data_IF_355552256197
#
_entry.id   IF_355552256197
#
_cell.length_a   1.000
_cell.length_b   1.000
_cell.length_c   1.000
_cell.angle_alpha   90.00
_cell.angle_beta   90.00
_cell.angle_gamma   90.00
#
_symmetry.space_group_name_H-M   'P 1'
#
loop_
_entity.id
_entity.type
_entity.pdbx_description
1 polymer ?
#
# COMPACT_ATOMS: atom_id res chain seq x y z
N UNK A 1 3.96 -3.57 30.89
CA UNK A 1 5.00 -4.98 30.84
C UNK A 1 5.32 -4.60 29.70
N UNK A 2 6.49 -3.77 28.73
CA UNK A 2 6.96 -4.81 27.64
C UNK A 2 8.34 -5.14 27.84
N UNK A 3 8.60 -6.16 28.11
CA UNK A 3 10.10 -7.07 27.23
C UNK A 3 9.94 -7.96 26.32
N UNK A 4 10.66 -8.58 25.67
CA UNK A 4 11.99 -7.38 25.26
C UNK A 4 12.21 -8.65 23.19
N UNK A 5 12.77 -7.92 22.61
CA UNK A 5 13.27 -8.28 21.42
C UNK A 5 14.88 -8.60 21.91
N UNK A 6 15.62 -9.66 21.66
CA UNK A 6 16.80 -10.18 21.94
C UNK A 6 17.94 -9.58 20.70
N UNK A 7 18.98 -8.91 20.84
CA UNK A 7 20.53 -9.12 20.45
C UNK A 7 20.50 -9.87 19.08
N UNK A 8 21.82 -9.43 18.32
CA UNK A 8 23.18 -8.99 18.59
C UNK A 8 23.95 -9.02 17.38
N UNK A 9 24.29 -7.96 16.60
CA UNK A 9 25.78 -8.05 15.88
C UNK A 9 26.00 -6.15 16.12
N UNK A 10 26.51 -5.84 16.85
CA UNK A 10 28.22 -5.27 17.70
C UNK A 10 28.96 -4.88 16.66
N UNK A 11 29.20 -3.42 16.83
CA UNK A 11 30.11 -2.11 16.68
C UNK A 11 30.45 -1.48 17.64
N UNK A 12 31.24 -2.29 18.25
CA UNK A 12 31.99 -1.37 19.71
C UNK A 12 32.97 0.09 19.08
N UNK A 13 32.52 1.08 19.37
CA UNK A 13 33.59 2.24 19.88
C UNK A 13 33.25 2.48 20.59
N UNK A 14 34.07 2.57 21.82
CA UNK A 14 34.69 3.24 22.78
C UNK A 14 34.91 4.59 22.67
N UNK A 15 34.47 5.33 23.05
CA UNK A 15 35.31 7.22 22.79
C UNK A 15 34.15 7.96 24.17
N UNK A 16 34.99 7.16 25.28
CA UNK A 16 34.82 8.04 26.62
C UNK A 16 36.23 9.78 26.11
N UNK A 17 35.62 10.12 25.73
CA UNK A 17 36.56 11.67 25.58
C UNK A 17 35.84 13.06 25.47
N UNK A 18 36.19 13.55 26.40
CA UNK A 18 35.11 15.06 27.46
C UNK A 18 34.13 15.70 26.38
N UNK A 19 33.13 15.73 27.17
CA UNK A 19 32.34 17.15 26.84
C UNK A 19 33.83 18.50 26.70
N UNK A 20 34.66 18.72 25.78
CA UNK A 20 35.26 19.59 25.46
C UNK A 20 34.25 20.81 25.10
N UNK A 21 33.97 21.53 26.28
CA UNK A 21 33.25 23.05 25.40
C UNK A 21 33.99 23.39 24.83
N UNK A 22 33.49 23.32 23.89
CA UNK A 22 34.28 24.70 22.58
C UNK A 22 33.46 25.66 23.36
N UNK A 23 34.95 26.43 24.00
CA UNK A 23 34.61 27.60 24.68
C UNK A 23 35.18 28.40 23.77
N UNK A 24 33.74 29.47 23.72
CA UNK A 24 33.60 30.58 23.40
C UNK A 24 35.11 31.77 22.41
N UNK A 25 35.48 31.25 21.39
CA UNK A 25 36.12 31.87 21.21
C UNK A 25 35.36 33.21 20.66
N UNK A 26 36.02 34.19 20.79
CA UNK A 26 35.78 35.47 21.18
C UNK A 26 35.40 35.94 19.12
N UNK A 27 33.92 35.92 18.69
CA UNK A 27 33.66 36.11 17.76
C UNK A 27 34.31 37.18 16.98
N UNK A 28 35.19 36.37 16.02
CA UNK A 28 36.10 37.31 14.76
C UNK A 28 34.75 38.23 14.04
N UNK A 29 35.14 39.48 14.07
CA UNK A 29 33.89 40.44 13.49
C UNK A 29 33.80 40.14 11.96
N UNK A 30 32.84 38.86 12.20
CA UNK A 30 32.25 38.78 10.82
C UNK A 30 31.00 39.13 10.66
N UNK A 31 30.54 39.52 9.11
CA UNK A 31 29.23 39.93 8.71
C UNK A 31 28.21 39.24 9.16
N UNK A 32 26.86 39.54 9.77
CA UNK A 32 25.76 38.84 10.47
C UNK A 32 24.44 39.71 9.75
N UNK A 33 23.25 38.48 10.05
CA UNK A 33 22.15 39.38 10.08
C UNK A 33 21.55 39.08 11.56
N UNK A 34 20.76 39.79 12.07
CA UNK A 34 19.74 39.87 13.16
C UNK A 34 18.50 39.20 12.91
N UNK A 35 18.53 37.82 13.36
CA UNK A 35 16.79 37.10 12.88
C UNK A 35 15.85 37.16 13.95
N UNK A 36 14.82 37.67 13.79
CA UNK A 36 14.02 38.20 14.69
C UNK A 36 12.47 37.18 14.75
N UNK A 37 12.30 36.73 16.10
CA UNK A 37 11.12 35.41 15.75
C UNK A 37 9.95 36.50 15.59
N UNK A 38 9.54 37.79 16.63
CA UNK A 38 8.61 39.14 16.21
C UNK A 38 9.28 40.21 16.25
N UNK A 39 8.58 41.08 15.95
CA UNK A 39 9.24 42.65 16.38
C UNK A 39 9.71 42.94 17.64
N UNK A 40 11.64 42.86 17.80
CA UNK A 40 12.13 43.13 18.84
C UNK A 40 12.29 42.19 19.55
N UNK A 41 12.19 40.86 19.18
CA UNK A 41 12.14 40.07 20.39
C UNK A 41 12.92 39.01 18.67
N UNK A 42 14.39 38.58 19.38
CA UNK A 42 15.81 37.86 18.57
C UNK A 42 15.37 36.19 18.48
N UNK A 43 15.57 35.69 17.52
CA UNK A 43 15.63 34.31 17.50
C UNK A 43 16.50 33.52 17.75
N UNK A 44 16.99 33.09 19.36
CA UNK A 44 17.51 32.51 19.76
C UNK A 44 17.46 30.97 19.64
N UNK A 45 18.67 30.46 19.49
CA UNK A 45 18.87 28.58 19.56
C UNK A 45 18.32 28.06 18.31
N UNK A 46 18.54 28.86 17.17
CA UNK A 46 17.41 28.22 16.22
C UNK A 46 18.96 28.11 14.64
N UNK A 47 18.76 26.90 14.63
CA UNK A 47 19.95 26.47 13.76
C UNK A 47 19.83 27.01 12.61
N UNK A 48 20.57 27.27 11.89
CA UNK A 48 20.80 28.03 10.19
C UNK A 48 21.60 27.57 9.06
N UNK A 49 21.52 27.28 7.88
CA UNK A 49 22.57 27.47 6.73
C UNK A 49 22.64 28.88 6.12
N UNK A 50 23.76 28.99 5.36
CA UNK A 50 23.75 30.05 4.63
C UNK A 50 24.96 29.40 3.49
N UNK A 51 24.19 29.77 2.02
CA UNK A 51 24.29 28.86 0.85
C UNK A 51 24.12 30.07 -0.06
N UNK A 52 25.02 29.55 -1.15
CA UNK A 52 24.83 30.33 -2.54
C UNK A 52 23.27 30.19 -3.27
N UNK A 53 22.70 30.43 -4.41
CA UNK A 53 21.84 30.01 -4.58
C UNK A 53 21.98 28.86 -5.49
N UNK A 54 23.05 28.43 -6.38
CA UNK A 54 23.27 27.29 -6.81
C UNK A 54 23.45 25.81 -5.46
N UNK A 55 23.52 26.08 -4.05
CA UNK A 55 23.64 25.47 -2.66
C UNK A 55 24.82 25.13 -2.40
N UNK A 56 25.80 25.96 -3.07
CA UNK A 56 26.88 25.97 -1.91
C UNK A 56 26.85 26.02 -0.85
N UNK A 57 26.71 25.64 0.37
CA UNK A 57 27.24 25.93 1.62
C UNK A 57 28.11 26.36 1.87
N UNK A 58 27.86 27.93 2.39
CA UNK A 58 29.16 28.48 3.19
C UNK A 58 29.27 28.95 4.41
N UNK A 59 28.09 28.78 5.24
CA UNK A 59 28.48 28.84 6.89
C UNK A 59 26.97 27.80 7.41
N UNK A 60 27.03 27.42 8.22
CA UNK A 60 26.15 26.83 9.28
C UNK A 60 26.20 26.92 10.73
N UNK A 61 25.20 26.97 11.61
CA UNK A 61 25.80 27.67 12.83
C UNK A 61 23.50 27.44 13.59
N UNK A 62 23.97 28.17 14.67
CA UNK A 62 22.69 28.01 15.51
C UNK A 62 23.00 29.79 15.68
N UNK A 63 21.97 30.41 15.76
CA UNK A 63 21.63 31.92 15.92
C UNK A 63 21.92 31.60 17.66
N UNK A 64 22.73 32.67 18.25
CA UNK A 64 22.55 33.31 19.43
C UNK A 64 21.71 33.71 20.34
N UNK A 65 21.74 34.31 21.56
CA UNK A 65 20.51 34.91 22.61
C UNK A 65 20.24 36.18 21.83
N UNK A 66 21.04 36.90 20.73
CA UNK A 66 20.50 38.11 20.41
C UNK A 66 20.41 38.13 18.64
N UNK A 67 20.13 37.04 18.58
CA UNK A 67 19.21 36.93 17.16
C UNK A 67 20.96 36.37 15.87
N UNK A 68 22.01 36.73 16.15
CA UNK A 68 22.86 36.81 15.44
C UNK A 68 23.22 35.34 14.33
N UNK A 69 22.93 35.64 13.27
CA UNK A 69 23.49 34.59 12.30
C UNK A 69 24.97 35.25 11.42
N UNK A 70 25.82 34.63 11.70
CA UNK A 70 26.90 34.84 10.89
C UNK A 70 26.90 34.53 9.66
N UNK A 71 27.78 35.65 8.61
CA UNK A 71 27.50 34.88 7.18
C UNK A 71 28.87 35.12 6.84
N UNK A 72 29.28 34.96 5.55
CA UNK A 72 30.53 34.77 4.45
C UNK A 72 29.70 34.85 3.09
N UNK A 73 30.45 35.67 2.81
CA UNK A 73 30.45 36.13 0.81
C UNK A 73 31.42 34.98 0.40
N UNK A 74 31.06 35.08 -1.09
CA UNK A 74 31.78 33.94 -2.25
C UNK A 74 32.54 34.98 -3.41
N UNK A 75 32.87 34.84 -4.12
CA UNK A 75 33.63 35.82 -4.91
C UNK A 75 32.80 35.32 -6.40
N UNK A 76 32.27 36.76 -6.34
CA UNK A 76 31.21 37.02 -7.74
C UNK A 76 29.64 36.36 -7.16
N UNK A 77 29.53 36.00 -6.40
CA UNK A 77 27.76 35.80 -5.84
C UNK A 77 27.38 36.66 -5.54
N UNK A 78 26.33 37.21 -5.66
CA UNK A 78 25.44 38.41 -5.03
C UNK A 78 23.98 38.14 -4.82
N UNK A 79 23.65 36.84 -4.66
CA UNK A 79 22.48 35.95 -4.29
C UNK A 79 23.03 34.69 -3.51
N UNK A 80 22.24 35.29 -2.29
CA UNK A 80 22.40 34.18 -1.07
C UNK A 80 20.96 33.48 -0.79
N UNK A 81 21.31 32.44 -0.22
CA UNK A 81 19.79 31.94 0.77
C UNK A 81 20.52 31.40 2.24
N UNK A 82 20.04 31.74 3.48
CA UNK A 82 19.41 31.90 4.78
C UNK A 82 18.25 31.02 4.64
N UNK A 83 18.46 29.82 4.94
CA UNK A 83 18.11 28.65 5.74
C UNK A 83 17.63 28.81 7.44
N UNK A 84 16.77 28.84 7.80
CA UNK A 84 16.02 28.40 9.32
C UNK A 84 15.48 26.60 9.42
N UNK A 85 15.12 26.52 10.70
CA UNK A 85 13.81 25.87 11.08
C UNK A 85 12.36 26.03 10.46
N UNK A 86 11.96 27.24 10.34
CA UNK A 86 10.62 27.65 9.84
C UNK A 86 10.82 28.66 8.50
N UNK A 87 12.09 29.38 8.13
CA UNK A 87 11.92 30.27 7.07
C UNK A 87 13.18 29.97 6.14
N UNK A 88 13.04 30.48 5.26
CA UNK A 88 14.09 30.26 3.86
C UNK A 88 13.90 31.75 3.29
N UNK A 89 15.08 32.65 3.21
CA UNK A 89 15.57 33.93 2.99
C UNK A 89 16.14 33.78 1.54
N UNK A 90 15.88 34.10 0.68
CA UNK A 90 16.39 34.72 -0.48
C UNK A 90 17.07 36.17 -0.39
N UNK A 91 17.99 36.12 -0.23
CA UNK A 91 18.81 37.65 0.19
C UNK A 91 20.09 38.01 -1.13
N UNK A 92 20.04 39.31 -1.76
CA UNK A 92 20.71 39.79 -2.38
C UNK A 92 21.88 40.64 -1.84
N UNK A 93 23.29 40.27 -1.67
CA UNK A 93 24.18 41.22 -0.80
C UNK A 93 25.16 41.94 -2.28
N UNK A 94 25.63 42.57 -2.59
CA UNK A 94 26.55 43.32 -4.05
C UNK A 94 27.66 43.36 -3.13
N UNK A 95 28.60 43.36 -3.50
CA UNK A 95 30.05 42.87 -3.40
C UNK A 95 30.45 44.11 -2.55
N UNK A 96 30.40 45.15 -2.54
CA UNK A 96 30.42 46.39 -2.14
C UNK A 96 29.66 46.21 -0.52
N UNK A 97 28.63 45.46 0.21
CA UNK A 97 28.40 45.27 1.25
C UNK A 97 29.43 44.50 1.70
N UNK A 98 29.81 43.53 1.58
CA UNK A 98 31.37 42.71 1.92
C UNK A 98 32.36 43.94 3.04
N UNK A 99 32.57 44.78 2.18
CA UNK A 99 33.30 45.88 2.86
C UNK A 99 32.87 47.14 3.79
N UNK A 100 31.57 46.62 4.25
CA UNK A 100 31.34 47.25 5.38
C UNK A 100 31.25 47.19 6.28
N UNK A 101 31.40 48.00 7.48
CA UNK A 101 31.80 47.09 8.88
C UNK A 101 30.17 46.33 9.16
N UNK A 102 30.36 45.66 10.39
CA UNK A 102 29.54 44.17 10.62
C UNK A 102 28.18 44.91 11.22
N UNK A 103 27.72 46.13 11.81
CA UNK A 103 27.18 46.70 12.09
C UNK A 103 26.34 47.43 10.81
N UNK A 104 26.82 47.55 10.11
CA UNK A 104 26.18 48.84 8.94
C UNK A 104 25.78 47.67 7.75
N UNK A 105 26.38 46.46 7.57
CA UNK A 105 26.02 45.90 6.89
C UNK A 105 24.74 44.76 6.66
N UNK A 106 23.43 45.18 7.36
CA UNK A 106 22.65 44.81 7.71
C UNK A 106 21.46 45.42 6.54
N UNK A 107 21.89 46.59 6.35
CA UNK A 107 21.18 48.04 5.87
C UNK A 107 21.79 47.87 3.97
N UNK A 108 22.66 47.16 3.93
CA UNK A 108 22.97 47.27 2.29
C UNK A 108 22.23 45.84 1.72
N UNK A 109 22.03 44.47 2.91
CA UNK A 109 21.39 43.70 2.15
C UNK A 109 19.93 43.55 2.30
N UNK A 110 19.46 43.17 0.93
CA UNK A 110 18.26 43.43 0.20
C UNK A 110 17.74 41.65 0.24
N UNK A 111 16.50 41.84 1.29
CA UNK A 111 15.40 40.77 1.08
C UNK A 111 14.42 40.70 -0.20
N UNK A 112 14.91 39.69 -0.77
CA UNK A 112 14.41 39.49 -2.41
C UNK A 112 13.40 38.63 -2.39
N UNK A 113 13.28 37.66 -1.57
CA UNK A 113 11.61 36.73 -1.12
C UNK A 113 11.83 35.69 0.22
N UNK A 114 10.66 35.92 0.59
CA UNK A 114 10.72 34.82 1.91
C UNK A 114 10.33 33.35 1.95
N UNK A 115 10.29 32.76 1.74
CA UNK A 115 9.05 31.55 1.80
C UNK A 115 9.00 30.96 3.02
N UNK A 116 8.72 30.61 3.90
CA UNK A 116 8.00 29.70 5.39
C UNK A 116 8.43 28.29 4.74
N UNK A 117 8.74 27.57 5.80
CA UNK A 117 8.95 25.86 5.66
C UNK A 117 7.74 25.55 5.28
N UNK A 118 6.42 26.10 6.00
CA UNK A 118 4.99 25.55 5.79
C UNK A 118 4.85 25.98 4.38
N UNK A 119 5.28 26.88 3.63
CA UNK A 119 5.07 26.90 2.11
C UNK A 119 5.47 26.10 0.92
N UNK A 120 6.98 25.61 1.61
CA UNK A 120 7.50 24.75 0.80
C UNK A 120 6.97 23.62 0.65
N UNK A 121 6.28 23.43 1.85
CA UNK A 121 5.89 21.85 2.34
C UNK A 121 4.11 21.85 1.29
N UNK A 122 3.80 22.92 1.32
CA UNK A 122 2.58 23.05 0.16
C UNK A 122 2.69 22.75 -1.28
N UNK A 123 3.83 23.37 -1.41
CA UNK A 123 4.45 23.29 -3.07
C UNK A 123 5.08 22.10 -2.82
N UNK A 124 5.34 21.12 -2.26
CA UNK A 124 5.80 19.98 -2.71
C UNK A 124 4.34 18.87 -2.87
N UNK A 125 3.42 19.12 -1.86
CA UNK A 125 2.50 18.21 -1.85
C UNK A 125 1.43 18.54 -3.25
N UNK A 126 1.04 20.34 -3.51
CA UNK A 126 0.88 20.37 -4.35
C UNK A 126 0.95 19.82 -6.13
N UNK A 127 2.56 20.03 -5.65
CA UNK A 127 2.85 19.44 -7.40
C UNK A 127 2.95 18.14 -7.50
N UNK A 128 3.02 16.85 -5.92
CA UNK A 128 2.84 15.90 -5.79
C UNK A 128 1.39 15.40 -6.21
N UNK A 129 0.37 15.90 -5.79
CA UNK A 129 -0.93 16.09 -6.61
C UNK A 129 -1.19 16.38 -7.73
N UNK A 130 -0.39 17.29 -8.76
CA UNK A 130 -0.28 17.67 -9.76
C UNK A 130 0.26 16.21 -10.46
N UNK A 131 1.21 16.05 -10.40
CA UNK A 131 1.59 14.99 -10.87
C UNK A 131 1.03 13.64 -10.56
N UNK A 132 0.16 13.59 -9.65
CA UNK A 132 -0.88 12.29 -9.77
C UNK A 132 -1.85 12.21 -10.34
N UNK A 133 -2.33 13.62 -10.88
CA UNK A 133 -3.77 14.23 -11.36
C UNK A 133 -3.21 13.78 -12.89
N UNK A 134 -2.03 14.05 -13.80
CA UNK A 134 -1.47 13.87 -14.72
C UNK A 134 -1.31 12.44 -14.66
N UNK A 135 -0.63 11.25 -14.27
CA UNK A 135 -0.59 10.25 -14.10
C UNK A 135 -2.04 9.47 -14.22
N UNK A 136 -2.64 9.82 -13.55
CA UNK A 136 -4.16 9.26 -13.92
C UNK A 136 -4.77 9.66 -15.07
N UNK A 137 -4.51 10.60 -15.68
CA UNK A 137 -4.79 11.11 -17.14
C UNK A 137 -4.50 9.84 -17.86
N UNK A 138 -2.74 9.64 -17.71
CA UNK A 138 -1.99 9.00 -18.69
C UNK A 138 -2.77 7.55 -18.58
N UNK A 139 -3.11 7.34 -17.53
CA UNK A 139 -3.56 5.84 -17.25
C UNK A 139 -4.80 5.74 -17.83
N UNK A 140 -6.31 6.55 -17.81
CA UNK A 140 -7.39 6.60 -18.23
C UNK A 140 -6.91 6.53 -19.94
N UNK A 141 -6.25 7.16 -20.17
CA UNK A 141 -6.29 7.74 -22.03
C UNK A 141 -5.81 5.83 -22.80
N UNK A 142 -4.73 5.41 -21.78
CA UNK A 142 -4.43 3.91 -21.92
C UNK A 142 -5.13 2.93 -22.13
N UNK A 143 -6.17 2.96 -20.56
CA UNK A 143 -7.20 2.16 -20.98
C UNK A 143 -8.40 2.30 -22.17
N UNK A 144 -8.61 3.38 -22.22
CA UNK A 144 -9.40 3.45 -23.34
C UNK A 144 -8.80 3.14 -24.56
N UNK A 145 -7.63 3.08 -25.15
CA UNK A 145 -7.15 2.48 -25.92
C UNK A 145 -7.12 1.09 -25.72
N UNK A 146 -6.80 0.56 -24.81
CA UNK A 146 -6.94 -0.89 -24.44
C UNK A 146 -8.17 -1.43 -24.69
N UNK A 147 -9.40 -1.00 -24.09
CA UNK A 147 -11.17 -1.79 -23.68
C UNK A 147 -11.41 -1.54 -25.17
N UNK A 148 -10.83 -0.50 -25.78
CA UNK A 148 -11.19 -0.27 -27.63
C UNK A 148 -10.83 -1.19 -28.28
N UNK A 149 -9.67 -1.93 -27.94
CA UNK A 149 -8.89 -2.90 -28.53
C UNK A 149 -9.52 -4.44 -28.17
N UNK A 150 -9.86 -4.38 -27.02
CA UNK A 150 -9.75 -5.73 -26.25
C UNK A 150 -9.23 -6.73 -26.54
N UNK A 151 -8.27 -7.23 -26.84
CA UNK A 151 -7.21 -7.67 -27.55
C UNK A 151 -6.05 -8.25 -26.13
N UNK A 152 -6.28 -8.15 -25.08
CA UNK A 152 -5.52 -8.49 -23.87
C UNK A 152 -5.83 -10.29 -23.73
N UNK A 153 -5.35 -10.83 -22.81
CA UNK A 153 -5.51 -12.27 -22.75
C UNK A 153 -6.81 -12.90 -22.40
N UNK A 154 -7.18 -11.53 -21.40
CA UNK A 154 -8.77 -12.35 -20.53
C UNK A 154 -9.72 -11.65 -21.56
N UNK A 155 -9.85 -10.63 -23.21
CA UNK A 155 -10.82 -10.28 -23.83
C UNK A 155 -12.02 -11.10 -23.89
N UNK A 156 -11.72 -12.64 -23.70
CA UNK A 156 -13.21 -13.53 -23.48
C UNK A 156 -13.93 -13.22 -22.78
N UNK A 157 -13.63 -12.70 -21.31
CA UNK A 157 -14.57 -12.15 -20.28
C UNK A 157 -15.49 -11.59 -21.06
N UNK A 158 -15.22 -10.87 -22.06
CA UNK A 158 -16.68 -10.21 -22.73
C UNK A 158 -15.75 -8.19 -22.56
N UNK A 159 -16.66 -7.36 -23.91
CA UNK A 159 -16.15 -5.85 -23.65
C UNK A 159 -16.32 -5.62 -22.41
N UNK A 160 -14.82 -4.68 -21.82
CA UNK A 160 -14.92 -3.67 -21.35
C UNK A 160 -15.20 -2.13 -21.30
N UNK A 161 -16.10 -1.40 -20.70
CA UNK A 161 -16.55 -0.11 -21.21
C UNK A 161 -16.08 0.89 -22.16
N UNK A 162 -16.13 1.55 -22.57
CA UNK A 162 -15.35 2.43 -23.19
C UNK A 162 -14.18 3.39 -22.70
N UNK A 163 -14.92 3.97 -21.73
CA UNK A 163 -14.33 5.38 -20.80
C UNK A 163 -14.11 4.32 -19.44
N UNK A 164 -13.04 4.47 -18.47
CA UNK A 164 -13.11 3.89 -17.16
C UNK A 164 -13.59 5.53 -16.55
N UNK A 165 -13.90 5.23 -15.13
CA UNK A 165 -14.34 5.75 -13.90
C UNK A 165 -14.51 5.68 -12.89
N UNK A 166 -14.04 5.94 -12.10
CA UNK A 166 -14.01 5.81 -10.45
C UNK A 166 -14.98 5.49 -9.75
N UNK A 167 -16.22 6.28 -10.42
CA UNK A 167 -17.92 6.18 -10.15
C UNK A 167 -18.25 4.35 -10.74
N UNK A 168 -17.90 4.63 -11.92
CA UNK A 168 -18.54 3.18 -12.59
C UNK A 168 -17.84 2.30 -12.18
N UNK A 169 -16.40 1.85 -12.05
CA UNK A 169 -15.91 1.06 -11.21
C UNK A 169 -16.56 0.43 -9.94
N UNK A 170 -16.37 1.87 -9.27
CA UNK A 170 -16.77 1.34 -7.93
C UNK A 170 -18.28 0.84 -7.76
N UNK A 171 -19.01 1.40 -8.61
CA UNK A 171 -20.10 1.15 -8.52
C UNK A 171 -21.00 -0.44 -8.71
N UNK A 172 -19.77 -0.81 -9.39
CA UNK A 172 -20.17 -2.77 -9.97
C UNK A 172 -19.21 -3.72 -8.88
N UNK A 173 -17.99 -2.85 -8.55
CA UNK A 173 -17.53 -3.62 -7.24
C UNK A 173 -18.60 -3.32 -6.10
N UNK A 174 -19.03 -2.53 -5.82
CA UNK A 174 -20.07 -2.50 -4.64
C UNK A 174 -21.27 -3.31 -4.74
N UNK A 175 -21.87 -3.46 -5.99
CA UNK A 175 -22.73 -3.91 -6.38
C UNK A 175 -22.68 -5.80 -5.96
N UNK A 176 -21.37 -5.88 -6.44
CA UNK A 176 -20.55 -7.71 -6.04
C UNK A 176 -20.62 -7.86 -4.88
N UNK A 177 -20.17 -6.93 -4.04
CA UNK A 177 -20.24 -6.72 -2.95
C UNK A 177 -21.07 -6.93 -1.72
N UNK A 178 -22.59 -6.03 -2.70
CA UNK A 178 -23.25 -6.35 -1.65
C UNK A 178 -24.10 -7.30 -1.54
N UNK A 179 -24.04 -7.93 -2.88
CA UNK A 179 -24.68 -9.69 -3.59
C UNK A 179 -24.20 -10.28 -2.90
N UNK A 180 -22.78 -10.88 -2.13
CA UNK A 180 -22.29 -12.04 -1.57
C UNK A 180 -22.39 -11.48 -0.12
N UNK A 181 -22.18 -9.96 0.55
CA UNK A 181 -23.00 -9.90 1.72
C UNK A 181 -23.88 -10.34 2.12
N UNK A 182 -24.96 -10.35 1.02
CA UNK A 182 -26.44 -10.71 1.20
C UNK A 182 -26.36 -11.84 1.25
N UNK A 183 -25.69 -13.01 0.38
CA UNK A 183 -25.73 -14.31 0.43
C UNK A 183 -25.36 -14.57 1.60
N UNK A 184 -24.45 -14.44 2.29
CA UNK A 184 -23.45 -15.08 3.41
C UNK A 184 -24.26 -14.05 4.64
N UNK A 185 -24.82 -13.32 5.21
CA UNK A 185 -25.75 -12.80 5.48
C UNK A 185 -26.82 -13.83 5.93
N UNK A 186 -27.75 -14.02 4.66
CA UNK A 186 -28.72 -14.81 4.08
C UNK A 186 -28.43 -16.25 4.95
N UNK A 187 -27.28 -16.95 5.02
CA UNK A 187 -26.85 -18.29 4.98
C UNK A 187 -26.51 -18.26 6.80
N UNK A 188 -26.64 -17.34 7.31
CA UNK A 188 -26.25 -16.94 8.49
C UNK A 188 -27.15 -16.97 10.15
N UNK A 189 -28.72 -16.63 8.74
CA UNK A 189 -29.85 -15.91 9.62
C UNK A 189 -30.17 -17.56 10.74
N UNK A 190 -30.43 -18.71 10.07
CA UNK A 190 -30.81 -19.84 11.05
C UNK A 190 -29.75 -20.53 11.69
N UNK A 191 -28.75 -19.92 12.56
CA UNK A 191 -28.02 -20.53 13.35
C UNK A 191 -26.38 -20.80 12.16
N UNK A 192 -26.46 -20.31 11.38
CA UNK A 192 -25.34 -20.55 9.95
C UNK A 192 -24.63 -22.20 9.59
N UNK A 193 -24.22 -22.47 8.56
CA UNK A 193 -23.92 -23.69 8.07
C UNK A 193 -23.49 -24.77 9.22
N UNK A 194 -24.02 -25.74 9.46
CA UNK A 194 -23.78 -26.69 10.53
C UNK A 194 -22.24 -27.73 9.59
N UNK A 195 -21.59 -27.59 10.63
CA UNK A 195 -19.98 -28.50 9.85
C UNK A 195 -20.69 -29.76 9.94
N UNK A 196 -21.12 -30.34 10.55
CA UNK A 196 -21.34 -31.65 10.10
C UNK A 196 -22.11 -32.33 9.23
N UNK A 197 -22.70 -31.15 8.81
CA UNK A 197 -23.30 -31.87 7.43
C UNK A 197 -22.61 -31.80 6.57
N UNK A 198 -21.07 -31.61 6.19
CA UNK A 198 -19.83 -31.64 5.47
C UNK A 198 -19.72 -32.59 4.83
N UNK A 199 -20.02 -32.61 2.92
CA UNK A 199 -19.50 -33.83 2.15
C UNK A 199 -18.83 -33.73 1.54
N UNK A 200 -17.93 -33.85 1.16
CA UNK A 200 -16.66 -33.87 0.23
C UNK A 200 -17.25 -34.30 -1.34
N UNK A 201 -17.04 -33.06 -2.40
CA UNK A 201 -17.37 -33.20 -3.36
C UNK A 201 -15.89 -32.70 -4.44
N UNK A 202 -16.76 -33.41 -5.62
CA UNK A 202 -15.06 -33.13 -6.32
C UNK A 202 -15.48 -31.98 -7.09
N UNK A 203 -14.47 -31.55 -7.81
CA UNK A 203 -14.48 -30.39 -8.66
C UNK A 203 -15.68 -30.34 -9.35
N UNK A 204 -16.02 -31.19 -10.10
CA UNK A 204 -16.69 -31.15 -11.68
C UNK A 204 -17.99 -30.89 -11.16
N UNK A 205 -18.47 -31.54 -9.59
CA UNK A 205 -19.33 -31.50 -8.72
C UNK A 205 -20.64 -29.92 -9.12
N UNK A 206 -19.10 -28.73 -8.23
CA UNK A 206 -19.33 -27.60 -8.75
C UNK A 206 -19.46 -26.58 -9.49
N UNK A 207 -19.05 -27.61 -10.65
CA UNK A 207 -19.04 -27.11 -12.56
C UNK A 207 -17.89 -27.56 -13.46
N UNK A 208 -18.40 -26.98 -14.65
CA UNK A 208 -17.23 -27.86 -15.52
C UNK A 208 -15.70 -27.50 -15.20
N UNK A 209 -14.91 -28.66 -14.97
CA UNK A 209 -13.66 -28.48 -15.03
C UNK A 209 -12.39 -29.09 -16.35
N UNK A 210 -13.02 -28.39 -17.74
CA UNK A 210 -11.91 -28.55 -18.86
C UNK A 210 -10.81 -28.15 -18.78
N UNK A 211 -9.79 -29.66 -18.76
CA UNK A 211 -8.20 -28.94 -19.19
C UNK A 211 -7.59 -28.68 -17.30
N UNK A 212 -8.15 -29.45 -16.35
CA UNK A 212 -7.71 -29.62 -15.34
C UNK A 212 -6.49 -29.41 -14.68
N UNK A 213 -5.76 -29.98 -15.89
CA UNK A 213 -4.09 -30.49 -15.65
C UNK A 213 -3.33 -29.06 -15.46
N UNK A 214 -3.47 -28.17 -16.34
CA UNK A 214 -3.31 -26.67 -16.51
C UNK A 214 -3.83 -26.26 -15.32
N UNK A 215 -4.90 -26.03 -15.08
CA UNK A 215 -4.54 -25.86 -13.42
C UNK A 215 -3.83 -26.06 -12.18
N UNK A 216 -4.03 -27.65 -12.39
CA UNK A 216 -3.12 -27.87 -11.48
C UNK A 216 -1.47 -27.94 -11.38
N UNK A 217 -1.16 -28.01 -12.82
CA UNK A 217 -0.05 -27.38 -13.15
C UNK A 217 0.43 -25.90 -12.62
N UNK A 218 -0.59 -24.57 -13.07
CA UNK A 218 -0.51 -23.83 -12.49
C UNK A 218 -0.54 -23.78 -10.43
N UNK A 219 -1.56 -24.16 -9.56
CA UNK A 219 -1.33 -24.43 -8.33
C UNK A 219 -0.28 -24.81 -8.06
N UNK A 220 0.73 -25.57 -9.01
CA UNK A 220 1.69 -26.14 -8.07
C UNK A 220 3.27 -25.28 -8.84
N UNK A 221 2.98 -24.53 -9.62
CA UNK A 221 3.69 -23.80 -9.87
C UNK A 221 4.33 -22.71 -8.82
N UNK A 222 5.95 -22.40 -8.93
CA UNK A 222 6.37 -21.53 -8.23
C UNK A 222 5.73 -20.33 -7.98
N UNK A 223 5.90 -19.48 -6.79
CA UNK A 223 5.42 -18.26 -6.44
C UNK A 223 5.68 -16.99 -7.98
N UNK A 224 7.18 -17.26 -7.78
CA UNK A 224 7.97 -16.26 -8.89
C UNK A 224 7.01 -16.26 -10.57
N UNK A 225 6.93 -17.74 -10.89
CA UNK A 225 6.41 -18.45 -12.31
C UNK A 225 4.50 -17.26 -12.15
N UNK A 226 3.95 -17.93 -10.78
CA UNK A 226 2.25 -16.99 -10.66
C UNK A 226 2.59 -15.92 -10.60
N UNK A 227 3.66 -15.25 -10.87
CA UNK A 227 3.46 -13.61 -10.18
C UNK A 227 3.87 -12.85 -11.41
N UNK A 228 4.64 -13.92 -12.93
CA UNK A 228 4.93 -13.38 -13.42
C UNK A 228 3.84 -13.12 -14.68
N UNK A 229 2.73 -13.62 -14.41
CA UNK A 229 1.52 -13.06 -15.23
C UNK A 229 1.61 -13.62 -16.59
N UNK A 230 2.29 -14.63 -16.97
CA UNK A 230 3.06 -14.70 -18.80
C UNK A 230 3.62 -15.98 -18.80
N UNK A 231 3.58 -16.17 -19.75
CA UNK A 231 4.19 -17.55 -20.63
C UNK A 231 3.37 -19.18 -20.39
N UNK A 232 3.80 -19.88 -20.73
CA UNK A 232 2.67 -21.37 -20.98
C UNK A 232 1.84 -21.66 -19.68
N UNK A 233 2.31 -21.63 -18.67
CA UNK A 233 1.16 -22.07 -17.64
C UNK A 233 0.59 -20.69 -17.46
N UNK A 234 0.47 -19.47 -17.61
CA UNK A 234 -0.51 -18.77 -17.41
C UNK A 234 -1.07 -18.81 -18.92
N UNK A 235 -0.43 -19.05 -19.99
CA UNK A 235 -1.51 -19.39 -21.09
C UNK A 235 -2.38 -19.96 -21.13
N UNK A 236 -1.89 -21.45 -20.65
CA UNK A 236 -3.22 -22.44 -20.11
C UNK A 236 -4.19 -22.66 -19.11
N UNK A 237 -4.04 -21.80 -18.26
CA UNK A 237 -4.27 -21.36 -17.00
C UNK A 237 -5.59 -20.22 -18.18
N UNK A 238 -5.38 -19.14 -18.47
CA UNK A 238 -6.42 -18.39 -19.24
C UNK A 238 -7.13 -19.30 -19.98
N UNK A 239 -6.62 -20.17 -21.23
CA UNK A 239 -7.22 -21.17 -21.83
C UNK A 239 -8.36 -21.74 -21.51
N UNK A 240 -8.04 -22.63 -20.61
CA UNK A 240 -8.88 -23.32 -19.10
C UNK A 240 -10.05 -22.21 -18.88
N UNK A 241 -9.39 -21.19 -18.01
CA UNK A 241 -10.47 -20.35 -17.52
C UNK A 241 -11.57 -19.89 -19.34
N UNK A 242 -11.26 -19.50 -20.21
CA UNK A 242 -11.95 -19.63 -21.84
C UNK A 242 -12.67 -20.49 -21.95
N UNK A 243 -12.36 -21.89 -21.45
CA UNK A 243 -13.23 -23.19 -21.75
C UNK A 243 -14.33 -23.47 -20.73
N UNK A 244 -14.01 -22.60 -19.54
CA UNK A 244 -15.04 -22.70 -18.72
C UNK A 244 -14.82 -22.99 -16.98
N UNK A 245 -13.22 -23.44 -17.49
CA UNK A 245 -12.93 -24.30 -15.94
C UNK A 245 -13.45 -22.81 -14.47
N UNK A 246 -13.79 -24.09 -13.83
CA UNK A 246 -14.45 -22.55 -12.67
C UNK A 246 -13.13 -22.61 -12.04
N UNK A 247 -12.54 -23.50 -11.82
CA UNK A 247 -11.32 -23.62 -11.00
C UNK A 247 -10.26 -22.44 -11.30
N UNK A 248 -9.69 -22.22 -12.99
CA UNK A 248 -9.03 -21.29 -13.47
C UNK A 248 -9.31 -20.19 -13.36
N UNK A 249 -10.61 -19.82 -13.37
CA UNK A 249 -11.43 -18.52 -13.60
C UNK A 249 -10.83 -18.04 -12.00
N UNK A 250 -11.22 -19.06 -10.66
CA UNK A 250 -10.80 -18.72 -9.55
C UNK A 250 -9.42 -18.12 -9.32
N UNK A 251 -8.62 -19.36 -9.94
CA UNK A 251 -7.20 -18.65 -9.45
C UNK A 251 -6.02 -17.77 -10.51
N UNK A 252 -7.31 -17.23 -11.87
CA UNK A 252 -6.78 -15.97 -12.49
C UNK A 252 -7.68 -15.01 -11.30
N UNK A 253 -8.80 -14.98 -11.02
CA UNK A 253 -9.34 -13.73 -9.75
C UNK A 253 -7.95 -13.42 -8.54
N UNK A 254 -7.77 -15.03 -7.89
CA UNK A 254 -6.80 -14.60 -6.75
C UNK A 254 -5.50 -13.70 -7.46
N UNK A 255 -4.72 -14.40 -8.63
CA UNK A 255 -3.58 -13.76 -9.15
C UNK A 255 -3.35 -12.26 -9.26
N UNK A 256 -4.91 -11.93 -10.00
CA UNK A 256 -5.03 -10.39 -10.31
C UNK A 256 -4.76 -9.78 -8.89
N UNK A 257 -6.01 -10.16 -8.10
CA UNK A 257 -6.37 -9.92 -7.07
C UNK A 257 -5.56 -9.40 -5.79
N UNK A 258 -4.18 -10.53 -5.70
CA UNK A 258 -3.16 -10.52 -5.17
C UNK A 258 -2.10 -9.00 -5.01
N UNK A 259 -2.74 -8.70 -5.94
CA UNK A 259 -1.17 -7.41 -6.26
C UNK A 259 -1.72 -6.04 -6.10
N UNK A 260 -1.21 -5.45 -5.27
CA UNK A 260 -1.62 -3.77 -4.86
C UNK A 260 -2.16 -3.09 -5.80
N UNK A 261 -3.37 -2.80 -5.67
CA UNK A 261 -3.90 -2.15 -6.64
C UNK A 261 -3.26 -0.77 -7.57
N UNK A 262 -2.85 -0.31 -7.05
CA UNK A 262 -1.34 0.97 -7.51
C UNK A 262 -0.68 0.02 -8.24
N UNK A 263 -0.22 -1.19 -8.68
CA UNK A 263 0.04 -1.54 -9.55
C UNK A 263 -0.70 -2.57 -10.33
N UNK A 264 -1.75 -2.47 -10.39
CA UNK A 264 -2.65 -2.93 -11.72
C UNK A 264 -3.24 -1.91 -12.64
N UNK A 265 -3.07 -2.14 -13.72
CA UNK A 265 -3.90 -1.41 -14.85
C UNK A 265 -4.93 -1.38 -14.64
N UNK A 266 -5.54 -0.33 -14.84
CA UNK A 266 -7.24 0.31 -14.57
C UNK A 266 -7.63 -0.95 -15.48
N UNK A 267 -7.29 -1.27 -17.16
CA UNK A 267 -7.79 -2.63 -17.87
C UNK A 267 -7.57 -4.10 -16.59
N UNK A 268 -6.90 -4.52 -16.09
CA UNK A 268 -7.22 -5.14 -15.17
C UNK A 268 -7.36 -5.37 -13.91
N UNK A 269 -7.73 -4.11 -13.46
CA UNK A 269 -9.09 -3.94 -12.01
C UNK A 269 -10.62 -4.26 -12.61
N UNK A 270 -10.43 -4.06 -14.05
CA UNK A 270 -12.14 -4.11 -14.65
C UNK A 270 -11.88 -5.68 -14.87
N UNK A 271 -11.00 -6.44 -15.47
CA UNK A 271 -11.02 -7.68 -15.34
C UNK A 271 -11.05 -8.46 -14.06
N UNK A 272 -10.77 -8.23 -13.02
CA UNK A 272 -11.28 -8.30 -11.76
C UNK A 272 -12.63 -8.24 -11.59
N UNK A 273 -13.13 -7.22 -11.92
CA UNK A 273 -14.32 -7.54 -11.93
C UNK A 273 -15.19 -8.08 -12.45
N UNK A 274 -14.32 -8.21 -13.92
CA UNK A 274 -15.66 -9.43 -14.60
C UNK A 274 -15.76 -10.71 -13.91
N UNK A 275 -13.98 -10.76 -13.68
CA UNK A 275 -14.29 -12.66 -12.95
C UNK A 275 -14.80 -12.65 -11.80
N UNK A 276 -14.78 -11.59 -10.76
CA UNK A 276 -15.85 -11.54 -9.91
C UNK A 276 -17.25 -11.64 -9.82
N UNK A 277 -17.49 -11.10 -10.96
CA UNK A 277 -19.32 -11.35 -11.30
C UNK A 277 -19.58 -12.84 -11.91
N UNK A 278 -18.62 -13.08 -12.54
CA UNK A 278 -18.73 -14.46 -13.13
C UNK A 278 -18.55 -16.02 -11.70
N UNK A 279 -17.96 -15.45 -10.72
CA UNK A 279 -18.13 -16.64 -9.49
C UNK A 279 -19.27 -16.00 -9.15
N UNK A 280 -19.68 -14.84 -8.45
CA UNK A 280 -20.71 -14.28 -7.78
C UNK A 280 -22.13 -15.22 -8.14
N UNK A 281 -22.03 -15.02 -9.91
CA UNK A 281 -23.11 -15.42 -10.35
C UNK A 281 -23.38 -17.03 -10.12
N UNK A 282 -21.81 -17.78 -10.35
CA UNK A 282 -22.00 -19.41 -10.44
C UNK A 282 -22.02 -19.23 -8.89
N UNK A 283 -21.71 -18.81 -7.48
CA UNK A 283 -21.75 -18.94 -6.41
C UNK A 283 -20.17 -19.91 -6.00
N UNK A 284 -19.41 -19.48 -6.68
CA UNK A 284 -18.23 -19.97 -6.30
C UNK A 284 -17.37 -20.12 -5.26
N UNK A 285 -17.28 -21.29 -4.37
CA UNK A 285 -17.21 -20.87 -2.69
C UNK A 285 -15.88 -20.27 -2.63
N UNK A 286 -14.33 -19.90 -3.41
CA UNK A 286 -13.66 -19.20 -3.36
C UNK A 286 -13.34 -17.82 -3.34
N UNK A 287 -14.39 -17.65 -3.89
CA UNK A 287 -15.10 -15.99 -3.78
C UNK A 287 -15.41 -15.22 -2.41
N UNK A 288 -16.54 -16.25 -1.84
CA UNK A 288 -16.89 -16.08 -0.88
C UNK A 288 -15.93 -16.09 0.45
N UNK A 289 -14.76 -17.43 0.59
CA UNK A 289 -13.45 -17.53 1.31
C UNK A 289 -12.90 -16.22 1.09
N UNK A 290 -12.39 -15.69 0.12
CA UNK A 290 -12.13 -13.98 -0.02
C UNK A 290 -12.80 -12.74 0.49
N UNK A 291 -13.94 -13.12 0.56
CA UNK A 291 -14.26 -11.85 1.14
C UNK A 291 -14.72 -11.85 2.86
N UNK A 292 -14.56 -13.55 3.59
CA UNK A 292 -14.80 -13.43 4.51
C UNK A 292 -13.91 -13.19 5.43
N UNK A 293 -12.71 -13.60 4.95
CA UNK A 293 -11.31 -12.90 5.25
C UNK A 293 -11.13 -11.46 5.77
N UNK A 294 -12.30 -10.69 4.92
CA UNK A 294 -12.05 -9.27 5.41
C UNK A 294 -13.43 -8.97 6.39
N UNK A 295 -14.04 -10.08 7.02
CA UNK A 295 -15.11 -9.62 7.71
C UNK A 295 -14.53 -9.59 9.55
N UNK A 296 -14.91 -8.80 9.84
CA UNK A 296 -14.96 -8.41 11.86
C UNK A 296 -15.23 -9.58 12.36
N UNK A 297 -14.06 -10.05 13.07
CA UNK A 297 -13.65 -11.01 13.86
C UNK A 297 -14.57 -10.89 15.31
N UNK A 298 -16.13 -10.29 15.02
CA UNK A 298 -16.93 -10.79 16.01
C UNK A 298 -17.62 -11.97 16.77
N UNK A 299 -18.26 -11.72 17.93
CA UNK A 299 -18.83 -12.67 18.01
C UNK A 299 -20.46 -13.36 17.20
N UNK A 300 -20.21 -14.54 16.74
CA UNK A 300 -21.26 -14.60 15.34
C UNK A 300 -22.71 -15.44 15.75
N UNK A 301 -23.79 -15.81 14.90
CA UNK A 301 -25.19 -15.56 15.31
C UNK A 301 -25.17 -17.28 15.93
N UNK A 302 -24.62 -18.25 15.97
CA UNK A 302 -24.29 -20.03 15.94
C UNK A 302 -24.62 -19.98 17.12
N UNK A 303 -25.14 -21.39 17.78
CA UNK A 303 -25.33 -22.27 19.11
C UNK A 303 -23.79 -21.73 19.70
N UNK A 304 -23.39 -21.39 19.48
CA UNK A 304 -21.86 -21.89 19.78
C UNK A 304 -21.10 -20.73 20.01
N UNK A 305 -20.80 -19.98 21.04
CA UNK A 305 -20.46 -18.78 21.36
C UNK A 305 -18.65 -18.57 21.15
N UNK A 306 -18.60 -19.51 20.82
CA UNK A 306 -16.88 -19.40 20.33
C UNK A 306 -16.41 -19.02 18.98
N UNK A 307 -18.04 -19.18 17.75
CA UNK A 307 -17.83 -19.68 16.22
C UNK A 307 -17.64 -17.66 16.08
N UNK A 308 -17.07 -17.07 15.45
CA UNK A 308 -16.96 -15.53 15.06
C UNK A 308 -17.59 -15.43 13.90
N UNK A 309 -18.49 -14.44 13.35
CA UNK A 309 -19.05 -14.28 11.87
C UNK A 309 -17.72 -14.45 10.85
N UNK A 310 -16.82 -14.28 11.22
CA UNK A 310 -15.65 -14.81 10.37
C UNK A 310 -15.74 -16.31 9.60
N UNK A 311 -15.51 -17.26 11.13
CA UNK A 311 -15.95 -18.32 10.66
C UNK A 311 -16.94 -19.10 10.36
N UNK A 312 -18.20 -18.44 10.62
CA UNK A 312 -19.06 -19.44 10.43
C UNK A 312 -19.23 -18.74 8.48
N UNK A 313 -18.91 -17.29 8.21
CA UNK A 313 -18.85 -17.19 6.61
C UNK A 313 -17.59 -18.30 5.89
N UNK A 314 -16.81 -17.92 6.33
CA UNK A 314 -15.57 -19.22 5.83
C UNK A 314 -16.11 -20.70 5.85
N UNK A 315 -17.10 -21.15 7.01
CA UNK A 315 -17.69 -22.62 6.87
C UNK A 315 -18.34 -22.85 5.71
N UNK A 316 -19.25 -21.26 5.72
CA UNK A 316 -20.62 -21.36 4.37
C UNK A 316 -19.20 -21.61 3.28
N UNK A 317 -18.63 -20.64 2.90
CA UNK A 317 -17.77 -20.87 1.73
C UNK A 317 -17.10 -22.05 1.14
N UNK A 318 -16.66 -22.85 2.10
CA UNK A 318 -16.04 -24.23 2.50
C UNK A 318 -17.31 -25.21 2.00
N UNK A 319 -18.71 -25.28 2.44
CA UNK A 319 -19.64 -25.93 2.30
C UNK A 319 -20.04 -25.43 0.95
N UNK A 320 -19.86 -24.67 0.02
CA UNK A 320 -20.01 -24.20 -1.41
C UNK A 320 -18.82 -24.50 -2.41
N UNK A 321 -17.62 -25.29 -1.97
CA UNK A 321 -17.16 -25.92 -2.72
C UNK A 321 -15.48 -25.61 -2.55
N UNK A 322 -15.86 -24.31 -1.41
CA UNK A 322 -14.21 -23.12 -1.39
C UNK A 322 -13.11 -24.33 -0.73
N UNK A 323 -11.79 -25.04 -1.20
CA UNK A 323 -11.11 -26.26 -0.71
C UNK A 323 -10.28 -25.56 0.29
N UNK A 324 -10.06 -24.25 0.09
CA UNK A 324 -9.24 -23.66 0.98
C UNK A 324 -9.63 -22.89 2.05
N UNK A 325 -10.86 -23.03 1.91
CA UNK A 325 -12.02 -22.87 3.28
C UNK A 325 -12.17 -24.00 3.95
N UNK A 326 -11.75 -25.17 3.47
CA UNK A 326 -12.10 -26.54 3.83
C UNK A 326 -10.86 -27.25 4.53
N UNK A 327 -9.74 -26.88 4.01
CA UNK A 327 -8.71 -26.79 4.59
C UNK A 327 -8.40 -26.00 5.82
N UNK A 328 -8.78 -24.54 5.63
CA UNK A 328 -8.77 -23.89 7.16
C UNK A 328 -9.66 -24.39 8.25
N UNK A 329 -11.17 -24.32 8.18
CA UNK A 329 -12.20 -24.75 8.77
C UNK A 329 -11.89 -26.16 9.43
N UNK A 330 -11.51 -27.09 8.33
CA UNK A 330 -10.94 -28.68 8.71
C UNK A 330 -10.06 -28.06 9.81
N UNK A 331 -8.97 -27.58 9.80
CA UNK A 331 -8.02 -27.53 10.92
C UNK A 331 -8.27 -26.65 12.30
N UNK A 332 -9.17 -26.17 12.21
CA UNK A 332 -10.18 -25.17 13.67
C UNK A 332 -10.81 -26.60 13.87
N UNK A 333 -11.82 -26.84 12.92
CA UNK A 333 -12.46 -28.09 13.57
C UNK A 333 -12.18 -29.25 14.25
N UNK A 334 -11.03 -29.52 13.67
CA UNK A 334 -9.99 -30.92 14.21
C UNK A 334 -9.78 -30.65 15.63
N UNK A 335 -9.20 -29.69 16.31
CA UNK A 335 -9.03 -28.92 17.63
C UNK A 335 -10.30 -28.86 18.46
N UNK A 336 -11.66 -29.00 18.23
CA UNK A 336 -12.69 -29.01 18.69
C UNK A 336 -12.69 -29.71 19.86
N UNK A 337 -13.37 -29.75 20.68
CA UNK A 337 -13.73 -30.99 22.14
C UNK A 337 -15.16 -31.89 21.66
N UNK A 338 -15.93 -31.55 20.46
CA UNK A 338 -17.10 -32.27 20.18
C UNK A 338 -16.49 -33.05 19.59
N UNK A 339 -16.84 -34.63 19.15
CA UNK A 339 -15.93 -35.65 18.59
C UNK A 339 -16.87 -35.65 17.15
N UNK A 340 -18.12 -35.15 16.99
CA UNK A 340 -18.57 -34.76 15.66
C UNK A 340 -18.55 -33.47 14.70
N UNK A 341 -17.65 -32.51 15.89
CA UNK A 341 -17.19 -31.61 15.07
C UNK A 341 -15.78 -32.01 14.78
N UNK A 342 -14.74 -32.43 15.40
CA UNK A 342 -13.21 -32.71 15.29
C UNK A 342 -13.47 -34.02 13.37
N UNK A 343 -14.42 -35.11 14.01
CA UNK A 343 -14.58 -35.47 12.66
C UNK A 343 -15.21 -35.04 11.18
N UNK A 344 -15.93 -33.82 11.79
CA UNK A 344 -16.25 -32.89 10.56
C UNK A 344 -15.11 -31.93 10.00
N UNK A 345 -14.15 -31.81 10.55
CA UNK A 345 -12.65 -31.25 10.49
C UNK A 345 -11.76 -32.04 9.68
N UNK A 346 -11.70 -33.20 10.11
CA UNK A 346 -10.85 -34.41 9.43
C UNK A 346 -11.55 -34.59 8.18
N UNK A 347 -12.43 -34.73 7.86
CA UNK A 347 -13.48 -34.78 6.61
C UNK A 347 -13.10 -33.35 5.42
N UNK A 348 -12.81 -32.42 6.19
CA UNK A 348 -12.75 -31.13 5.01
C UNK A 348 -11.57 -31.02 4.62
N UNK A 349 -10.23 -31.62 6.01
CA UNK A 349 -9.21 -31.69 5.27
C UNK A 349 -8.67 -33.10 4.87
N UNK A 350 -9.35 -33.53 4.68
CA UNK A 350 -9.29 -34.85 4.02
C UNK A 350 -9.57 -34.45 2.12
N UNK A 351 -10.53 -33.75 2.03
CA UNK A 351 -11.73 -33.38 0.78
C UNK A 351 -10.65 -32.54 0.38
N UNK A 352 -9.93 -31.55 0.84
CA UNK A 352 -9.36 -29.98 0.46
C UNK A 352 -7.98 -30.66 0.15
N UNK A 353 -7.19 -32.05 0.85
CA UNK A 353 -5.85 -32.39 0.42
C UNK A 353 -6.25 -33.41 -0.59
N UNK A 354 -7.35 -33.82 -0.95
CA UNK A 354 -7.90 -34.68 -2.47
C UNK A 354 -7.93 -34.19 -3.47
N UNK A 355 -7.98 -32.71 -3.47
CA UNK A 355 -8.10 -31.07 -4.69
C UNK A 355 -7.55 -30.10 -4.92
N UNK A 356 -6.99 -29.66 -3.37
CA UNK A 356 -5.98 -28.61 -3.63
C UNK A 356 -4.43 -28.91 -3.51
N UNK A 357 -3.83 -29.41 -4.70
CA UNK A 357 -2.50 -29.98 -5.23
C UNK A 357 -1.77 -28.81 -4.33
N UNK A 358 -1.02 -29.30 -3.59
CA UNK A 358 0.84 -28.37 -2.67
C UNK A 358 0.86 -27.41 -3.45
N UNK A 359 0.35 -26.09 -2.96
CA UNK A 359 1.12 -25.03 -3.72
C UNK A 359 2.59 -24.67 -3.21
N UNK A 360 3.55 -24.81 -4.05
CA UNK A 360 5.10 -24.79 -3.72
C UNK A 360 5.92 -23.18 -3.87
#
# INVERSE_FOLDING_TARGET
>A
MLKLLPRKTLLTLSLLSPLSHAADAPATAGHYLILYAAPGVPQDDDPYTWSTVGGKQLAKGVTKADGRAYLKGETGEENYVLKTVSTRWQLKVAARCWQDAPETFVGCVQLSNTTSRYEEEQEVIKLAEEQKEVKMQANIAAYAVQARANDDALAWLGRLPSNWTIDSYGARLLRIGDKVAAQIAGALKEGGPDARQFVCRAPDYYGPVPEQAAVNAWMAAPRAVRGARSGPAWDALVAAGKKGNWMARLELYYTLSSENVSELSLLEQYRIVQLMEWLQQKQVGGLYSYFSASMPAAPGNSRSDSWRIQDQATLYAAMLGSYDGQNSQGRILQADAAPSLAAAGKRMRACAEAYLPQRQ
#
